data_IF_002196069723
#
_entry.id   IF_002196069723
#
_cell.length_a   1.000
_cell.length_b   1.000
_cell.length_c   1.000
_cell.angle_alpha   90.00
_cell.angle_beta   90.00
_cell.angle_gamma   90.00
#
_symmetry.space_group_name_H-M   'P 1'
#
loop_
_entity.id
_entity.type
_entity.pdbx_description
1 polymer ?
#
# COMPACT_ATOMS: atom_id res chain seq x y z
N UNK A 1 -4.99 12.39 -13.26
CA UNK A 1 -5.86 11.23 -12.85
C UNK A 1 -4.30 9.87 -12.27
N UNK A 2 -3.65 9.86 -13.69
CA UNK A 2 -2.61 8.76 -13.30
C UNK A 2 -2.04 9.24 -12.31
N UNK A 3 -1.36 10.28 -12.23
CA UNK A 3 -0.39 10.86 -10.48
C UNK A 3 -1.12 10.86 -9.60
N UNK A 4 -1.99 11.23 -9.49
CA UNK A 4 -3.00 10.50 -7.80
C UNK A 4 -2.71 9.06 -7.83
N UNK A 5 -2.37 8.30 -8.62
CA UNK A 5 -2.74 6.76 -8.42
C UNK A 5 -1.03 6.75 -8.00
N UNK A 6 -0.37 7.11 -8.76
CA UNK A 6 1.50 6.57 -8.41
C UNK A 6 1.82 7.46 -7.20
N UNK A 7 1.22 8.28 -6.36
CA UNK A 7 1.04 8.94 -6.02
C UNK A 7 0.82 7.97 -4.76
N UNK A 8 -0.40 8.13 -4.26
CA UNK A 8 -1.00 7.29 -3.50
C UNK A 8 -0.46 5.44 -3.55
N UNK A 9 -0.24 4.85 -4.74
CA UNK A 9 0.88 3.81 -4.41
C UNK A 9 1.84 3.82 -3.72
N UNK A 10 2.87 4.80 -4.11
CA UNK A 10 3.90 4.83 -3.57
C UNK A 10 3.99 5.22 -2.06
N UNK A 11 3.05 5.87 -1.45
CA UNK A 11 2.48 6.12 -0.03
C UNK A 11 2.41 4.90 0.75
N UNK A 12 0.92 3.75 0.16
CA UNK A 12 0.68 2.99 0.32
C UNK A 12 1.61 1.88 0.83
N UNK A 13 2.73 1.69 -0.10
CA UNK A 13 3.69 1.23 -0.05
C UNK A 13 4.90 1.23 1.46
N UNK A 14 5.28 2.62 0.91
CA UNK A 14 5.74 3.40 2.07
C UNK A 14 5.81 3.01 3.63
N UNK A 15 3.86 3.10 3.73
CA UNK A 15 3.34 3.26 4.90
C UNK A 15 4.08 1.58 5.49
N UNK A 16 4.31 0.58 4.62
CA UNK A 16 4.98 -0.58 4.65
C UNK A 16 3.26 -1.94 5.43
N UNK A 17 2.08 -1.01 4.87
CA UNK A 17 0.71 -1.71 5.36
C UNK A 17 0.42 -2.20 3.80
N UNK A 18 0.75 -3.59 3.31
CA UNK A 18 0.70 -4.49 2.30
C UNK A 18 0.11 -5.27 2.05
N UNK A 19 -0.08 -5.76 1.07
CA UNK A 19 -0.54 -7.48 0.92
C UNK A 19 0.58 -8.37 0.87
N UNK A 20 0.23 -9.85 1.57
CA UNK A 20 1.13 -10.70 1.83
C UNK A 20 2.36 -11.06 0.93
N UNK A 21 2.32 -10.41 -0.66
CA UNK A 21 3.45 -10.57 -1.52
C UNK A 21 4.45 -9.54 -1.45
N UNK A 22 4.22 -8.91 -0.56
CA UNK A 22 5.00 -7.58 -0.19
C UNK A 22 5.36 -7.82 1.09
N UNK A 23 4.71 -7.99 1.95
CA UNK A 23 4.95 -8.24 3.50
C UNK A 23 6.01 -9.23 3.89
N UNK A 24 5.56 -10.24 2.79
CA UNK A 24 7.03 -11.31 3.35
C UNK A 24 8.19 -11.44 2.60
N UNK A 25 8.49 -9.88 1.98
CA UNK A 25 9.63 -9.38 1.73
C UNK A 25 10.43 -8.16 1.77
N UNK A 26 9.88 -7.83 3.49
CA UNK A 26 9.58 -6.45 4.06
C UNK A 26 9.49 -6.58 5.39
N UNK A 27 10.51 -5.88 6.38
CA UNK A 27 11.15 -6.35 7.80
C UNK A 27 10.11 -4.99 7.91
N UNK A 28 9.24 -5.66 8.97
CA UNK A 28 8.29 -4.41 9.65
C UNK A 28 7.03 -4.18 9.09
N UNK A 29 6.47 -4.98 7.68
CA UNK A 29 5.47 -4.84 7.53
C UNK A 29 3.93 -5.54 8.12
N UNK A 30 2.88 -4.51 8.01
CA UNK A 30 1.83 -5.34 8.11
C UNK A 30 0.92 -5.60 6.95
N UNK A 31 0.85 -7.22 7.09
CA UNK A 31 -0.20 -7.64 5.86
C UNK A 31 -1.41 -6.99 6.18
N UNK A 32 -1.98 -6.93 5.14
CA UNK A 32 -3.32 -6.46 4.91
C UNK A 32 -4.06 -7.19 3.46
N UNK A 33 -5.26 -7.13 3.94
CA UNK A 33 -6.34 -7.54 2.97
C UNK A 33 -6.00 -6.26 1.73
N UNK A 34 -6.28 -7.25 0.31
CA UNK A 34 -6.70 -6.62 -1.02
C UNK A 34 -7.67 -5.36 -0.84
N UNK A 35 -8.78 -5.21 -0.13
CA UNK A 35 -9.76 -4.25 -0.26
C UNK A 35 -9.18 -2.67 0.69
N UNK A 36 -8.22 -3.17 1.69
CA UNK A 36 -7.79 -2.74 2.37
C UNK A 36 -6.55 -2.00 2.08
N UNK A 37 -5.98 -2.27 1.34
CA UNK A 37 -5.11 -2.21 0.75
C UNK A 37 -5.09 -1.16 -0.52
N UNK A 38 -6.66 -1.55 -1.39
CA UNK A 38 -7.25 -0.17 -1.90
C UNK A 38 -7.56 1.43 -0.99
N UNK A 39 -7.91 0.98 0.21
CA UNK A 39 -8.56 1.53 0.93
C UNK A 39 -7.03 2.69 1.84
N UNK A 40 -6.13 2.22 1.56
CA UNK A 40 -4.75 2.74 1.92
C UNK A 40 -4.05 3.23 1.03
N UNK A 41 -4.19 3.10 -0.56
CA UNK A 41 -3.56 3.67 -1.47
C UNK A 41 -4.71 5.05 -1.94
N UNK A 42 -6.18 4.90 -1.42
CA UNK A 42 -6.45 5.95 -1.53
C UNK A 42 -6.55 7.33 -0.65
N UNK A 43 -5.81 6.81 1.13
CA UNK A 43 -5.83 7.44 2.08
C UNK A 43 -4.49 8.46 1.46
N UNK A 44 -3.78 8.09 0.94
CA UNK A 44 -2.33 8.48 0.38
C UNK A 44 -2.85 9.10 -0.78
N UNK A 45 -3.71 9.07 -1.61
CA UNK A 45 -3.68 9.75 -3.11
C UNK A 45 -3.57 11.45 -2.82
#
# INVERSE_FOLDING_TARGET
>A
AADLILKGLSGAIASKRVTYDFARLMDGATEIKCSQFGDNVIEHM
#
